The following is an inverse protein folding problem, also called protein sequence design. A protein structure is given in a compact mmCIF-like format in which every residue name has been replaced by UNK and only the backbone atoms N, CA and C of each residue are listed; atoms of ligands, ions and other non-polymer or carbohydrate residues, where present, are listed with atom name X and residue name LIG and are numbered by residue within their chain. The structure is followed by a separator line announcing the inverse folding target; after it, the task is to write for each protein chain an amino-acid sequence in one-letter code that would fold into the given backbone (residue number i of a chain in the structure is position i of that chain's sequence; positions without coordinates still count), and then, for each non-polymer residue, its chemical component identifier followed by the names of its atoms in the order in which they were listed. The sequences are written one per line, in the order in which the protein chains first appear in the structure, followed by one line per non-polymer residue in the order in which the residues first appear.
data_IF_651191602913
#
_entry.id   IF_651191602913
#
_cell.length_a   1.000
_cell.length_b   1.000
_cell.length_c   1.000
_cell.angle_alpha   90.00
_cell.angle_beta   90.00
_cell.angle_gamma   90.00
#
_symmetry.space_group_name_H-M   'P 1'
#
loop_
_entity.id
_entity.type
_entity.pdbx_description
1 polymer ?
#
# COMPACT_ATOMS: atom_id res chain seq x y z
N UNK A 1 -35.56 6.81 19.57
CA UNK A 1 -34.29 6.27 19.34
C UNK A 1 -33.62 6.26 20.57
N UNK A 2 -33.10 5.76 20.95
CA UNK A 2 -32.42 5.99 22.80
C UNK A 2 -31.17 6.02 22.88
N UNK A 3 -31.16 7.20 23.63
CA UNK A 3 -29.75 7.96 24.13
C UNK A 3 -28.81 6.49 24.11
N UNK A 4 -28.99 5.85 25.29
CA UNK A 4 -28.09 4.63 25.37
C UNK A 4 -27.68 4.27 24.90
N UNK A 5 -28.15 3.86 23.78
CA UNK A 5 -27.76 2.75 22.28
C UNK A 5 -27.11 3.78 21.63
N UNK A 6 -26.76 5.07 21.57
CA UNK A 6 -26.35 6.06 20.69
C UNK A 6 -25.17 6.13 21.19
N UNK A 7 -24.91 6.56 22.43
CA UNK A 7 -23.53 6.71 23.26
C UNK A 7 -22.90 4.99 23.86
N UNK A 8 -23.48 3.96 23.42
CA UNK A 8 -22.64 2.75 23.46
C UNK A 8 -21.94 2.56 22.29
N UNK A 9 -22.59 2.59 20.66
CA UNK A 9 -22.51 3.13 19.60
C UNK A 9 -21.16 3.68 19.60
N UNK A 10 -21.19 5.45 20.16
CA UNK A 10 -19.99 5.91 19.94
C UNK A 10 -19.13 5.36 20.84
N UNK A 11 -18.69 5.17 22.15
CA UNK A 11 -17.81 4.27 22.71
C UNK A 11 -17.35 3.20 22.05
N UNK A 12 -18.44 2.29 21.11
CA UNK A 12 -17.33 1.21 20.59
C UNK A 12 -16.67 1.53 19.56
N UNK A 13 -16.96 2.84 18.40
CA UNK A 13 -16.05 3.13 17.54
C UNK A 13 -15.31 3.89 17.72
N UNK A 14 -15.29 5.01 19.57
CA UNK A 14 -14.17 5.24 19.77
C UNK A 14 -12.99 4.34 20.20
N UNK A 15 -13.36 2.98 20.85
CA UNK A 15 -12.68 1.86 20.69
C UNK A 15 -11.63 1.37 19.63
N UNK A 16 -12.48 0.96 18.64
CA UNK A 16 -12.25 0.70 17.49
C UNK A 16 -10.93 1.46 16.65
N UNK A 17 -11.19 2.96 16.77
CA UNK A 17 -10.58 3.64 16.56
C UNK A 17 -9.27 3.85 17.04
N UNK A 18 -8.81 3.62 18.49
CA UNK A 18 -8.13 3.67 19.30
C UNK A 18 -7.02 2.58 18.76
N UNK A 19 -7.83 1.33 18.97
CA UNK A 19 -7.16 0.20 18.26
C UNK A 19 -6.58 0.20 17.15
N UNK A 20 -7.32 0.83 16.12
CA UNK A 20 -6.36 1.20 14.70
C UNK A 20 -5.23 2.05 14.83
N UNK A 21 -5.34 2.85 15.60
CA UNK A 21 -4.09 3.64 15.39
C UNK A 21 -3.26 3.47 16.00
N UNK A 22 -3.58 2.25 17.45
CA UNK A 22 -2.07 1.86 17.82
C UNK A 22 -1.10 0.76 17.02
N UNK A 23 -2.28 0.22 16.38
CA UNK A 23 -2.05 -1.00 15.55
C UNK A 23 -0.63 -0.35 14.08
N UNK A 24 -1.69 0.85 13.86
CA UNK A 24 -1.07 1.98 12.54
C UNK A 24 0.55 2.27 13.13
N UNK A 25 0.38 2.83 14.25
CA UNK A 25 1.42 3.71 15.19
C UNK A 25 3.17 2.51 15.77
N UNK A 26 2.48 1.46 15.74
CA UNK A 26 3.42 0.07 16.10
C UNK A 26 3.90 -0.17 14.51
N UNK A 27 3.28 -0.21 13.61
CA UNK A 27 3.84 -0.60 12.26
C UNK A 27 4.67 0.32 11.44
N UNK A 28 4.41 1.77 12.18
CA UNK A 28 5.28 3.10 11.33
C UNK A 28 6.45 2.72 12.61
N UNK A 29 7.62 2.58 11.80
CA UNK A 29 9.27 2.89 12.83
C UNK A 29 8.82 4.17 13.41
N UNK A 30 9.41 4.86 14.42
CA UNK A 30 9.51 5.69 14.81
C UNK A 30 10.74 6.40 13.93
N UNK A 31 10.23 7.74 13.18
CA UNK A 31 10.95 8.45 12.38
C UNK A 31 11.73 9.12 13.23
N UNK A 32 12.43 8.91 13.62
CA UNK A 32 13.04 9.69 14.35
C UNK A 32 13.24 11.43 13.75
N UNK A 33 12.32 11.87 13.68
CA UNK A 33 12.36 13.76 13.72
C UNK A 33 14.20 14.15 14.09
N UNK A 34 15.25 13.84 13.38
CA UNK A 34 16.38 14.74 13.58
C UNK A 34 16.09 16.14 13.07
N UNK A 35 15.84 16.95 14.02
CA UNK A 35 15.37 18.37 13.17
C UNK A 35 17.33 18.08 13.07
N UNK A 36 17.54 18.41 12.08
CA UNK A 36 18.23 18.98 11.16
C UNK A 36 18.87 20.28 11.35
N UNK A 37 19.48 21.00 12.45
CA UNK A 37 19.85 22.05 12.32
C UNK A 37 20.53 22.02 10.81
N UNK A 38 19.89 23.19 9.88
CA UNK A 38 20.34 23.50 8.90
C UNK A 38 21.30 24.47 9.84
N UNK A 39 23.16 24.06 9.64
CA UNK A 39 24.06 25.29 9.54
C UNK A 39 24.23 25.38 8.29
N UNK A 40 24.08 26.20 7.29
CA UNK A 40 24.38 27.01 6.46
C UNK A 40 25.88 27.34 6.44
N UNK A 41 26.36 26.37 5.85
CA UNK A 41 27.76 26.24 5.86
C UNK A 41 28.19 26.29 4.48
N UNK A 42 27.65 27.97 3.72
CA UNK A 42 28.21 28.25 2.68
C UNK A 42 29.91 27.92 2.35
N UNK A 43 30.07 26.77 1.97
CA UNK A 43 31.37 26.26 0.94
C UNK A 43 31.56 26.01 -0.17
N UNK A 44 32.00 26.84 -0.69
CA UNK A 44 32.56 26.95 -2.15
C UNK A 44 33.15 25.82 -2.14
N UNK A 45 32.98 24.20 -2.36
CA UNK A 45 33.62 23.12 -2.51
C UNK A 45 33.54 22.83 -3.91
N UNK A 46 34.86 23.09 -4.76
CA UNK A 46 34.95 22.78 -6.43
C UNK A 46 35.16 21.16 -6.31
N UNK A 47 33.76 20.27 -6.10
CA UNK A 47 33.71 19.14 -6.29
C UNK A 47 34.18 18.75 -7.72
N UNK A 48 35.68 18.13 -7.78
CA UNK A 48 35.97 17.62 -9.27
C UNK A 48 35.35 16.17 -9.34
N UNK A 49 34.45 16.46 -9.29
CA UNK A 49 33.32 14.95 -9.12
C UNK A 49 32.59 14.50 -10.48
N UNK A 50 33.89 14.65 -11.51
CA UNK A 50 33.57 14.17 -13.11
C UNK A 50 34.16 12.29 -12.87
N UNK A 51 34.67 12.19 -12.20
CA UNK A 51 35.45 10.74 -11.45
C UNK A 51 34.21 9.79 -10.82
N UNK A 52 33.74 10.07 -10.42
CA UNK A 52 32.77 9.33 -9.62
C UNK A 52 30.95 9.27 -9.33
N UNK A 53 30.84 9.69 -10.59
CA UNK A 53 29.94 9.38 -11.28
C UNK A 53 29.31 8.06 -11.54
N UNK A 54 29.71 6.73 -10.70
CA UNK A 54 29.09 5.52 -11.19
C UNK A 54 27.99 5.12 -10.04
N UNK A 55 27.38 6.40 -9.64
CA UNK A 55 25.98 5.96 -8.72
C UNK A 55 25.07 5.31 -9.88
N UNK A 56 24.71 4.13 -9.33
CA UNK A 56 23.45 3.49 -9.57
C UNK A 56 22.28 4.16 -10.42
N UNK A 57 22.41 3.76 -11.77
CA UNK A 57 21.68 4.80 -12.71
C UNK A 57 20.20 4.54 -12.08
N UNK A 58 19.96 6.14 -11.58
CA UNK A 58 18.59 5.99 -10.91
C UNK A 58 17.26 6.26 -12.18
N UNK A 59 17.10 5.10 -12.10
CA UNK A 59 15.60 4.99 -13.57
C UNK A 59 14.79 6.05 -13.39
N UNK A 60 14.70 7.24 -13.90
CA UNK A 60 13.52 7.77 -14.11
C UNK A 60 11.85 7.19 -13.48
N UNK A 61 11.56 7.25 -13.19
CA UNK A 61 9.81 7.28 -12.60
C UNK A 61 8.71 7.44 -13.51
N UNK A 62 8.76 6.68 -14.22
CA UNK A 62 7.42 6.75 -15.27
C UNK A 62 6.25 7.57 -14.92
N UNK A 63 5.81 8.52 -15.18
CA UNK A 63 4.54 8.78 -15.33
C UNK A 63 3.07 8.18 -15.68
N UNK A 64 2.30 7.58 -15.24
CA UNK A 64 1.42 7.21 -15.79
C UNK A 64 -0.25 7.87 -15.96
N UNK A 65 -0.76 8.36 -16.73
CA UNK A 65 -1.62 8.81 -16.64
C UNK A 65 -3.26 8.46 -16.06
N UNK A 66 -3.72 9.34 -15.15
CA UNK A 66 -5.12 8.47 -14.45
C UNK A 66 -5.56 7.40 -15.20
N UNK A 67 -6.03 8.32 -16.64
CA UNK A 67 -6.80 6.90 -17.82
C UNK A 67 -6.33 5.72 -18.17
N UNK A 68 -4.92 5.82 -18.10
CA UNK A 68 -4.20 4.60 -18.47
C UNK A 68 -3.51 3.57 -17.12
N UNK A 69 -4.17 3.86 -16.07
CA UNK A 69 -3.92 3.37 -15.09
C UNK A 69 -5.30 2.37 -14.58
N UNK A 70 -4.87 1.15 -14.12
CA UNK A 70 -5.66 0.48 -14.14
C UNK A 70 -6.60 0.74 -12.34
N UNK A 71 -8.17 0.75 -12.39
CA UNK A 71 -8.46 0.52 -11.31
C UNK A 71 -9.03 -0.40 -10.98
N UNK A 72 -8.87 0.10 -9.08
CA UNK A 72 -9.31 -0.98 -8.34
C UNK A 72 -10.47 -1.98 -8.90
N UNK A 73 -10.97 -1.31 -8.92
CA UNK A 73 -12.79 -2.15 -8.90
C UNK A 73 -12.39 -3.03 -11.00
N UNK A 74 -11.59 -2.25 -11.80
CA UNK A 74 -11.38 -3.26 -12.80
C UNK A 74 -10.29 -4.57 -12.45
N UNK A 75 -9.38 -4.10 -11.49
CA UNK A 75 -8.63 -5.51 -11.17
C UNK A 75 -9.43 -6.33 -10.42
N UNK A 76 -10.05 -6.44 -9.71
CA UNK A 76 -11.18 -6.93 -8.67
C UNK A 76 -12.13 -7.77 -9.33
N UNK A 77 -12.69 -7.19 -10.79
CA UNK A 77 -13.51 -7.31 -11.49
C UNK A 77 -12.71 -8.64 -12.27
N UNK A 78 -11.85 -8.81 -13.09
CA UNK A 78 -10.92 -9.22 -13.88
C UNK A 78 -10.57 -10.70 -12.99
N UNK A 79 -9.79 -10.70 -11.58
CA UNK A 79 -9.44 -11.71 -10.82
C UNK A 79 -10.67 -12.77 -10.18
N UNK A 80 -11.70 -12.11 -9.94
CA UNK A 80 -13.01 -12.74 -9.64
C UNK A 80 -13.34 -13.72 -10.99
N UNK A 81 -13.14 -12.92 -12.42
CA UNK A 81 -13.78 -13.89 -13.36
C UNK A 81 -12.77 -14.75 -13.69
N UNK A 82 -11.28 -15.03 -13.19
CA UNK A 82 -10.34 -15.53 -13.15
C UNK A 82 -10.44 -16.63 -12.33
N UNK A 83 -10.57 -16.11 -10.94
CA UNK A 83 -10.96 -17.66 -10.04
C UNK A 83 -12.43 -18.45 -10.30
N UNK A 84 -13.32 -17.56 -11.01
CA UNK A 84 -14.83 -18.73 -11.66
C UNK A 84 -14.67 -19.10 -12.58
N UNK A 85 -13.50 -18.90 -13.35
CA UNK A 85 -13.08 -19.90 -14.50
C UNK A 85 -12.28 -21.11 -14.29
N UNK A 86 -10.88 -20.89 -13.05
CA UNK A 86 -10.33 -21.45 -12.60
C UNK A 86 -11.18 -22.91 -12.15
N UNK A 87 -11.90 -22.55 -10.68
CA UNK A 87 -13.14 -23.08 -10.54
C UNK A 87 -13.81 -24.02 -10.95
N UNK A 88 -14.68 -23.32 -12.30
CA UNK A 88 -15.45 -24.36 -13.25
C UNK A 88 -14.73 -25.28 -13.75
N UNK A 89 -12.90 -24.81 -13.89
CA UNK A 89 -12.30 -26.24 -15.01
C UNK A 89 -12.03 -27.36 -13.71
N UNK A 90 -11.59 -26.91 -12.93
CA UNK A 90 -11.34 -27.65 -11.33
C UNK A 90 -12.36 -29.17 -11.29
N UNK A 91 -13.27 -28.25 -11.18
CA UNK A 91 -15.14 -28.96 -11.00
C UNK A 91 -14.89 -29.70 -12.43
N UNK A 92 -15.00 -29.37 -13.42
CA UNK A 92 -14.79 -30.60 -14.96
C UNK A 92 -14.22 -31.56 -14.53
N UNK A 93 -12.62 -31.20 -14.30
CA UNK A 93 -12.02 -32.28 -13.88
C UNK A 93 -11.90 -33.13 -12.55
N UNK A 94 -13.06 -32.89 -11.83
CA UNK A 94 -13.21 -33.55 -10.52
C UNK A 94 -14.31 -34.58 -10.83
N UNK A 95 -15.29 -33.87 -11.83
CA UNK A 95 -16.19 -34.84 -12.24
C UNK A 95 -15.82 -35.71 -13.19
N UNK A 96 -15.02 -35.71 -13.91
CA UNK A 96 -14.60 -36.94 -15.23
C UNK A 96 -13.34 -37.79 -14.26
N UNK A 97 -12.66 -37.41 -13.06
CA UNK A 97 -12.17 -38.13 -12.51
C UNK A 97 -13.03 -39.35 -11.41
N UNK A 98 -14.23 -39.08 -11.23
CA UNK A 98 -14.93 -39.47 -10.47
C UNK A 98 -15.91 -40.47 -11.72
N UNK A 99 -15.98 -40.51 -12.72
CA UNK A 99 -16.55 -41.14 -13.88
C UNK A 99 -15.36 -42.29 -14.54
N UNK A 100 -14.20 -42.46 -14.03
CA UNK A 100 -12.92 -43.00 -14.74
C UNK A 100 -12.57 -44.29 -12.92
#
# INVERSE_FOLDING_TARGET
MNADAMEERGRRIREKLLLRQQEEAALMPEEEEEEVEEEEEESEYETNSEEEMMGIAMVKSVFVSKSERDTISEHVRLEAEERALEEAVKKMMEERRVET
#
